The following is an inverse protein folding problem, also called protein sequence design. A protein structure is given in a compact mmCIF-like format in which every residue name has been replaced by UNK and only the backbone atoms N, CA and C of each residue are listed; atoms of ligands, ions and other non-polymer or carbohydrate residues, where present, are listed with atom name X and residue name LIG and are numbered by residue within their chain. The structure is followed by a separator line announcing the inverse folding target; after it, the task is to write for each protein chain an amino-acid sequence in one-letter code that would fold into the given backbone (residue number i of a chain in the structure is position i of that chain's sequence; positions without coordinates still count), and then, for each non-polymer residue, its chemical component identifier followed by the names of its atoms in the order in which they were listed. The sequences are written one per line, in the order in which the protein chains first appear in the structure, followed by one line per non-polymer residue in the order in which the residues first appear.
data_IF_036598226437
#
_entry.id   IF_036598226437
#
_cell.length_a   1.000
_cell.length_b   1.000
_cell.length_c   1.000
_cell.angle_alpha   90.00
_cell.angle_beta   90.00
_cell.angle_gamma   90.00
#
_symmetry.space_group_name_H-M   'P 1'
#
loop_
_entity.id
_entity.type
_entity.pdbx_description
1 polymer ?
#
# COMPACT_ATOMS: atom_id res chain seq x y z
N UNK A 1 24.83 13.25 8.67
CA UNK A 1 24.08 12.45 8.13
C UNK A 1 22.53 12.25 8.93
N UNK A 2 22.21 13.43 9.31
CA UNK A 2 20.77 13.83 9.58
C UNK A 2 20.05 13.30 8.13
N UNK A 3 20.57 14.01 7.26
CA UNK A 3 19.65 14.94 6.06
C UNK A 3 19.56 12.74 4.90
N UNK A 4 20.53 12.61 5.09
CA UNK A 4 20.36 11.01 4.21
C UNK A 4 19.51 10.29 4.88
N UNK A 5 19.81 9.96 6.36
CA UNK A 5 18.82 9.62 7.01
C UNK A 5 17.70 10.18 6.94
N UNK A 6 16.52 10.27 7.05
CA UNK A 6 15.54 11.43 6.49
C UNK A 6 14.52 10.89 5.55
N UNK A 7 15.08 10.65 4.11
CA UNK A 7 14.39 9.96 3.23
C UNK A 7 14.64 8.47 3.31
N UNK A 8 15.41 7.50 4.03
CA UNK A 8 15.50 6.30 4.27
C UNK A 8 14.17 6.05 5.48
N UNK A 9 14.23 6.71 6.58
CA UNK A 9 13.02 7.09 7.77
C UNK A 9 11.96 7.02 7.25
N UNK A 10 11.66 7.90 6.01
CA UNK A 10 10.73 8.47 5.14
C UNK A 10 10.09 7.16 4.49
N UNK A 11 11.08 6.70 3.54
CA UNK A 11 10.90 5.39 3.14
C UNK A 11 10.53 3.96 4.20
N UNK A 12 10.90 3.74 5.18
CA UNK A 12 10.73 2.73 5.83
C UNK A 12 9.09 3.06 6.36
N UNK A 13 8.52 4.02 6.79
CA UNK A 13 7.25 4.66 7.29
C UNK A 13 5.88 4.89 6.23
N UNK A 14 6.78 4.45 4.88
CA UNK A 14 5.24 4.60 3.68
C UNK A 14 5.13 3.23 3.52
N UNK A 15 6.39 2.39 3.22
CA UNK A 15 6.58 0.87 3.16
C UNK A 15 5.90 -0.10 4.63
N UNK A 16 5.90 0.68 5.56
CA UNK A 16 5.71 -0.08 6.74
C UNK A 16 4.64 0.89 7.72
N UNK A 17 3.64 1.15 7.09
CA UNK A 17 3.04 2.22 7.65
C UNK A 17 1.86 1.69 9.20
N UNK A 18 1.90 0.25 8.95
CA UNK A 18 1.25 -0.13 10.49
C UNK A 18 2.09 -0.55 11.45
N UNK A 19 3.42 -0.94 11.13
CA UNK A 19 4.55 -1.38 12.25
C UNK A 19 5.08 0.01 12.62
N UNK A 20 5.03 0.94 11.68
CA UNK A 20 5.70 2.27 11.92
C UNK A 20 4.36 2.92 13.31
N UNK A 21 3.16 2.78 12.74
CA UNK A 21 2.45 3.16 13.50
C UNK A 21 2.35 2.66 15.06
N UNK A 22 2.54 1.20 15.52
CA UNK A 22 2.77 0.56 16.65
C UNK A 22 4.03 0.63 17.19
N UNK A 23 5.25 1.39 16.76
CA UNK A 23 6.57 1.60 16.78
C UNK A 23 6.19 2.72 17.56
N UNK A 24 5.33 3.94 17.07
CA UNK A 24 5.80 5.60 17.44
C UNK A 24 4.72 5.56 18.57
N UNK A 25 3.46 4.63 18.47
CA UNK A 25 2.63 4.94 19.30
C UNK A 25 2.70 4.99 20.93
N UNK A 26 3.78 4.39 21.62
CA UNK A 26 4.44 5.03 23.00
C UNK A 26 4.30 6.36 23.54
N UNK A 27 5.16 7.06 22.18
CA UNK A 27 5.53 8.56 22.39
C UNK A 27 5.38 9.59 21.58
N UNK A 28 3.66 9.00 21.04
CA UNK A 28 3.59 10.01 19.65
C UNK A 28 3.37 11.55 19.37
N UNK A 29 3.40 11.87 20.60
CA UNK A 29 3.54 13.27 20.11
C UNK A 29 5.34 13.92 19.99
N UNK A 30 5.74 13.24 20.71
CA UNK A 30 7.16 13.82 21.03
C UNK A 30 8.19 12.80 19.48
N UNK A 31 7.53 11.76 18.96
CA UNK A 31 8.45 11.44 17.96
C UNK A 31 7.66 12.44 16.65
N UNK A 32 6.43 12.59 17.04
CA UNK A 32 6.54 13.86 15.87
C UNK A 32 6.60 14.91 15.70
N UNK A 33 6.85 15.48 16.88
CA UNK A 33 7.70 16.78 16.92
C UNK A 33 9.08 16.89 16.14
N UNK A 34 9.85 16.02 16.67
CA UNK A 34 10.90 15.28 16.10
C UNK A 34 11.14 15.12 14.72
N UNK A 35 10.55 14.20 14.00
CA UNK A 35 9.77 13.70 13.01
C UNK A 35 9.77 14.90 11.74
N UNK A 36 8.98 15.67 12.60
CA UNK A 36 8.69 17.05 11.37
C UNK A 36 9.77 18.11 11.65
N UNK A 37 10.32 18.16 12.61
CA UNK A 37 11.69 18.80 12.59
C UNK A 37 12.78 18.39 12.09
N UNK A 38 12.85 17.52 11.72
CA UNK A 38 13.73 16.20 10.84
C UNK A 38 13.27 16.79 9.78
N UNK A 39 12.31 16.19 9.21
CA UNK A 39 12.26 16.17 7.65
C UNK A 39 12.06 17.64 7.49
N UNK A 40 11.48 18.96 8.12
CA UNK A 40 11.85 20.61 8.07
C UNK A 40 13.23 20.55 7.68
N UNK A 41 13.82 20.20 8.41
CA UNK A 41 15.52 20.39 8.62
C UNK A 41 16.09 19.79 7.13
N UNK A 42 15.60 18.48 6.51
CA UNK A 42 16.14 17.98 5.62
C UNK A 42 15.59 18.66 4.14
N UNK A 43 14.15 18.70 4.24
CA UNK A 43 13.72 20.11 2.91
C UNK A 43 14.58 21.01 3.21
N UNK A 44 15.29 21.91 4.11
CA UNK A 44 15.53 22.95 4.05
C UNK A 44 16.92 23.08 3.53
N UNK A 45 17.75 21.43 3.24
CA UNK A 45 19.10 21.31 3.34
C UNK A 45 19.13 21.04 1.59
N UNK A 46 20.07 21.77 0.75
CA UNK A 46 20.10 21.10 -0.32
C UNK A 46 20.76 20.17 -1.08
N UNK A 47 20.83 18.95 -0.72
CA UNK A 47 20.57 17.92 -0.86
C UNK A 47 19.76 16.41 -1.16
N UNK A 48 18.26 16.38 -0.63
CA UNK A 48 17.17 15.47 -0.97
C UNK A 48 16.85 16.02 -2.37
N UNK A 49 16.90 14.98 -3.54
CA UNK A 49 16.31 15.36 -4.43
C UNK A 49 14.94 15.31 -4.59
N UNK A 50 14.20 15.64 -5.77
CA UNK A 50 12.73 15.86 -6.09
C UNK A 50 11.81 14.51 -5.34
N UNK A 51 12.73 13.64 -5.64
CA UNK A 51 11.56 11.99 -5.34
C UNK A 51 12.25 11.96 -3.56
N UNK A 52 12.97 12.23 -3.24
CA UNK A 52 12.88 12.44 -1.49
C UNK A 52 12.16 13.50 -0.84
N UNK A 53 11.90 14.50 -1.22
CA UNK A 53 11.07 15.37 -1.35
C UNK A 53 9.33 14.94 -0.92
N UNK A 54 9.10 14.10 -2.14
CA UNK A 54 7.79 13.72 -2.07
C UNK A 54 7.79 12.41 -1.16
N UNK A 55 9.16 11.88 -1.22
CA UNK A 55 9.14 10.75 -0.19
C UNK A 55 8.12 11.62 1.53
N UNK A 56 9.70 12.49 1.74
CA UNK A 56 8.84 13.11 3.23
C UNK A 56 7.56 13.33 3.43
N UNK A 57 6.87 13.82 2.18
CA UNK A 57 5.48 14.29 1.93
C UNK A 57 4.69 12.92 2.35
N UNK A 58 4.95 12.00 1.78
CA UNK A 58 3.64 10.84 1.85
C UNK A 58 4.09 10.36 3.20
N UNK A 59 5.26 10.60 4.01
CA UNK A 59 5.04 9.89 5.21
C UNK A 59 5.07 11.08 6.46
N UNK A 60 4.71 12.07 5.91
CA UNK A 60 3.66 12.99 6.93
C UNK A 60 2.81 12.55 7.12
N UNK A 61 1.96 12.46 5.37
CA UNK A 61 0.54 11.84 5.36
C UNK A 61 0.47 10.48 6.37
N UNK A 62 1.27 9.99 6.10
CA UNK A 62 0.99 8.22 7.13
C UNK A 62 0.95 8.55 8.44
N UNK A 63 1.87 9.17 8.66
CA UNK A 63 1.89 9.84 10.38
C UNK A 63 0.65 10.80 10.82
N UNK A 64 0.68 11.59 9.68
CA UNK A 64 -1.04 12.41 10.19
C UNK A 64 -0.59 13.69 10.82
N UNK A 65 0.76 13.90 10.15
CA UNK A 65 1.59 15.42 10.56
C UNK A 65 0.89 16.27 9.35
N UNK A 66 0.56 15.82 8.54
CA UNK A 66 -0.23 16.40 7.39
C UNK A 66 -1.54 16.10 7.03
N UNK A 67 -2.56 16.64 6.11
CA UNK A 67 -3.79 16.25 5.56
C UNK A 67 -3.47 15.23 4.65
N UNK A 68 -4.07 14.19 4.79
CA UNK A 68 -4.21 13.60 3.81
C UNK A 68 -5.56 13.59 2.92
N UNK A 69 -5.13 13.71 1.34
CA UNK A 69 -6.30 13.37 0.49
C UNK A 69 -7.33 12.23 0.58
N UNK A 70 -8.35 12.90 0.41
CA UNK A 70 -9.65 11.53 1.22
C UNK A 70 -9.37 10.06 0.05
N UNK A 71 -8.94 10.56 -1.31
CA UNK A 71 -8.28 9.44 -2.24
C UNK A 71 -7.06 8.71 -1.93
N UNK A 72 -6.20 9.27 -0.75
CA UNK A 72 -5.15 8.68 -0.89
C UNK A 72 -5.39 7.40 0.32
N UNK A 73 -4.82 5.99 -0.85
CA UNK A 73 -4.40 4.82 -0.21
C UNK A 73 -2.64 4.32 -0.47
N UNK A 74 -2.43 4.10 0.70
CA UNK A 74 -0.83 3.44 0.90
C UNK A 74 -0.80 2.00 0.01
N UNK A 75 -0.58 1.86 -0.64
CA UNK A 75 -0.32 -0.03 -0.85
C UNK A 75 0.09 -0.91 -0.23
N UNK A 76 1.21 -0.09 0.83
CA UNK A 76 1.42 -1.35 1.51
C UNK A 76 1.22 -1.55 2.86
N UNK A 77 0.11 -0.84 3.43
CA UNK A 77 -1.15 -0.83 4.28
C UNK A 77 -1.50 -2.05 4.17
N UNK A 78 -1.82 -2.81 5.45
CA UNK A 78 -2.28 -4.60 5.76
C UNK A 78 -3.86 -4.44 5.12
N UNK A 79 -4.62 -2.71 4.97
CA UNK A 79 -5.84 -2.81 4.90
C UNK A 79 -6.24 -3.07 3.38
N UNK A 80 -5.07 -2.40 3.06
CA UNK A 80 -4.68 -2.28 1.43
C UNK A 80 -4.77 -3.90 0.49
N UNK A 81 -3.52 -4.45 1.28
CA UNK A 81 -3.31 -5.88 0.87
C UNK A 81 -4.36 -6.85 1.25
N UNK A 82 -5.28 -6.33 2.26
CA UNK A 82 -6.29 -7.51 2.49
C UNK A 82 -7.23 -7.44 1.43
N UNK A 83 -7.46 -5.93 0.86
CA UNK A 83 -8.81 -5.22 -0.24
C UNK A 83 -8.09 -6.49 -1.51
N UNK A 84 -6.94 -6.09 -1.53
CA UNK A 84 -6.67 -6.53 -3.21
C UNK A 84 -6.37 -8.55 -3.12
N UNK A 85 -6.16 -8.68 -1.56
CA UNK A 85 -6.29 -10.26 -1.70
C UNK A 85 -7.76 -10.50 -1.62
N UNK A 86 -8.64 -9.92 -1.30
CA UNK A 86 -10.03 -10.27 -1.91
C UNK A 86 -10.30 -10.05 -2.84
N UNK A 87 -10.31 -9.01 -3.61
CA UNK A 87 -10.63 -9.12 -4.91
C UNK A 87 -9.57 -9.87 -5.92
N UNK A 88 -8.74 -10.83 -5.86
CA UNK A 88 -8.03 -11.60 -6.43
C UNK A 88 -9.06 -12.79 -6.33
N UNK A 89 -9.33 -13.30 -4.51
CA UNK A 89 -10.00 -14.35 -4.63
C UNK A 89 -11.32 -14.51 -5.78
N UNK A 90 -12.15 -13.05 -5.55
CA UNK A 90 -13.22 -12.94 -6.21
C UNK A 90 -13.06 -13.52 -7.77
N UNK A 91 -12.14 -12.89 -8.22
CA UNK A 91 -11.96 -13.26 -9.34
C UNK A 91 -11.47 -14.37 -10.04
N UNK A 92 -10.62 -15.39 -9.25
CA UNK A 92 -10.53 -16.05 -9.43
C UNK A 92 -11.79 -17.22 -9.19
N UNK A 93 -12.71 -17.18 -7.94
CA UNK A 93 -14.27 -17.74 -7.57
C UNK A 93 -14.88 -17.28 -9.38
N UNK A 94 -14.90 -16.07 -9.77
CA UNK A 94 -16.21 -15.79 -11.19
C UNK A 94 -15.29 -16.32 -12.21
N UNK A 95 -13.73 -16.54 -12.39
CA UNK A 95 -13.24 -17.28 -13.33
C UNK A 95 -13.51 -19.06 -13.62
N UNK A 96 -13.39 -19.32 -12.50
CA UNK A 96 -13.87 -20.99 -12.16
C UNK A 96 -15.61 -21.36 -12.35
N UNK A 97 -16.09 -20.46 -11.94
CA UNK A 97 -17.84 -20.27 -12.49
C UNK A 97 -17.51 -20.32 -13.70
N UNK A 98 -17.16 -19.06 -14.44
CA UNK A 98 -17.40 -19.56 -15.89
C UNK A 98 -16.60 -20.69 -16.65
N UNK A 99 -15.52 -20.98 -16.34
CA UNK A 99 -15.24 -22.24 -16.87
C UNK A 99 -15.76 -23.84 -16.43
N UNK A 100 -16.79 -23.96 -15.52
CA UNK A 100 -17.79 -24.72 -14.72
C UNK A 100 -18.42 -25.09 -15.59
N UNK A 101 -19.18 -23.55 -16.45
CA UNK A 101 -20.34 -23.02 -17.35
C UNK A 101 -20.03 -23.46 -18.63
N UNK A 102 -18.37 -23.31 -18.79
CA UNK A 102 -18.48 -23.69 -20.48
C UNK A 102 -18.40 -25.13 -20.48
N UNK A 103 -17.60 -26.05 -19.53
CA UNK A 103 -17.86 -27.31 -19.47
C UNK A 103 -18.92 -28.44 -19.59
N UNK A 104 -20.24 -27.51 -18.61
CA UNK A 104 -21.05 -27.95 -18.94
C UNK A 104 -21.89 -27.67 -20.09
N UNK A 105 -21.32 -27.01 -20.80
CA UNK A 105 -21.99 -26.47 -22.25
C UNK A 105 -21.55 -27.18 -23.29
N UNK A 106 -20.83 -28.25 -23.04
CA UNK A 106 -20.07 -28.85 -24.29
C UNK A 106 -21.22 -30.13 -24.45
N UNK A 107 -21.11 -29.72 -26.21
CA UNK A 107 -22.45 -31.26 -26.51
C UNK A 107 -21.97 -32.52 -26.09
N UNK A 108 -23.18 -33.22 -25.79
CA UNK A 108 -22.82 -34.78 -25.21
C UNK A 108 -22.65 -35.23 -26.68
N UNK A 109 -21.63 -36.07 -26.69
CA UNK A 109 -21.67 -36.93 -27.87
C UNK A 109 -23.37 -38.02 -27.80
N UNK A 110 -23.92 -37.71 -28.24
CA UNK A 110 -25.11 -38.56 -28.71
C UNK A 110 -24.76 -40.24 -29.43
N UNK A 111 -24.92 -41.41 -28.82
CA UNK A 111 -24.48 -42.25 -29.59
C UNK A 111 -24.90 -42.61 -30.93
N UNK A 112 -24.38 -43.06 -32.08
CA UNK A 112 -25.02 -43.41 -32.91
C UNK A 112 -25.76 -44.46 -33.10
N UNK A 113 -26.80 -44.48 -33.22
CA UNK A 113 -27.70 -45.63 -33.75
C UNK A 113 -27.34 -45.76 -35.07
N UNK A 114 -26.72 -46.75 -35.39
CA UNK A 114 -26.52 -47.59 -36.92
C UNK A 114 -27.46 -48.27 -37.20
N UNK A 115 -28.21 -47.78 -38.36
CA UNK A 115 -29.30 -48.77 -39.00
C UNK A 115 -28.52 -49.39 -40.38
#
# INVERSE_FOLDING_TARGET
MVVENCPFLADLIVRFPDSTREVLAPQRSQHNELITWAFEFARQSKFPSEIDLKLLTLAEQELNLIPRPKNYRNPFSDATKHQQLAELRELERRQEKQELRKKLRRPRLTPREDL
#
